data_IF_372833606280
#
_entry.id   IF_372833606280
#
_cell.length_a   1.000
_cell.length_b   1.000
_cell.length_c   1.000
_cell.angle_alpha   90.00
_cell.angle_beta   90.00
_cell.angle_gamma   90.00
#
_symmetry.space_group_name_H-M   'P 1'
#
loop_
_entity.id
_entity.type
_entity.pdbx_description
1 polymer ?
#
# COMPACT_ATOMS: atom_id res chain seq x y z
N UNK A 1 -0.92 -3.46 1.23
CA UNK A 1 -0.42 -2.86 0.06
C UNK A 1 -1.33 -2.31 0.24
N UNK A 2 -1.56 -0.55 0.05
CA UNK A 2 -2.91 0.53 0.53
C UNK A 2 -2.99 0.67 -0.66
N UNK A 3 -4.21 0.77 -1.80
CA UNK A 3 -4.88 0.39 -3.08
C UNK A 3 -5.50 1.77 -2.93
N UNK A 4 -5.64 2.02 -3.94
CA UNK A 4 -6.95 3.23 -4.55
C UNK A 4 -7.93 2.18 -5.20
N UNK A 5 -9.28 2.88 -5.38
CA UNK A 5 -10.34 1.90 -6.28
C UNK A 5 -9.51 1.93 -7.96
N UNK A 6 -9.38 2.80 -8.17
CA UNK A 6 -9.23 2.92 -9.79
C UNK A 6 -7.51 1.99 -9.96
N UNK A 7 -7.05 1.93 -8.63
CA UNK A 7 -5.45 1.19 -8.90
C UNK A 7 -6.19 -0.33 -8.57
N UNK A 8 -7.09 -0.74 -7.73
CA UNK A 8 -7.41 -1.97 -7.49
C UNK A 8 -8.27 -2.76 -9.06
N UNK A 9 -9.10 -1.87 -9.62
CA UNK A 9 -9.75 -2.31 -10.76
C UNK A 9 -8.70 -3.01 -11.71
N UNK A 10 -7.60 -2.04 -11.70
CA UNK A 10 -6.45 -2.24 -13.48
C UNK A 10 -5.68 -3.21 -12.96
N UNK A 11 -5.51 -3.89 -11.42
CA UNK A 11 -4.83 -5.11 -10.58
C UNK A 11 -5.59 -5.97 -11.26
N UNK A 12 -7.08 -6.32 -11.07
CA UNK A 12 -8.14 -7.65 -11.21
C UNK A 12 -8.14 -7.54 -13.09
N UNK A 13 -8.07 -6.15 -13.90
CA UNK A 13 -8.30 -6.29 -15.18
C UNK A 13 -7.13 -7.16 -16.09
N UNK A 14 -5.91 -6.91 -15.39
CA UNK A 14 -4.43 -7.94 -15.60
C UNK A 14 -4.23 -7.03 -17.27
N UNK A 15 -3.67 -5.99 -17.23
CA UNK A 15 -3.42 -5.41 -18.28
C UNK A 15 -2.43 -4.01 -18.22
N UNK A 16 -1.20 -4.40 -17.09
CA UNK A 16 0.05 -3.16 -17.23
C UNK A 16 -0.28 -2.56 -15.86
N UNK A 17 -1.17 -2.50 -15.13
CA UNK A 17 -1.23 -1.80 -13.68
C UNK A 17 -0.29 -2.28 -12.88
N UNK A 18 0.55 -1.04 -12.71
CA UNK A 18 1.61 -1.51 -11.70
C UNK A 18 1.01 -1.48 -10.00
N UNK A 19 1.50 -2.16 -9.81
CA UNK A 19 1.72 -2.56 -7.95
C UNK A 19 2.66 -1.00 -7.36
N UNK A 20 1.62 -0.23 -6.32
CA UNK A 20 2.51 0.80 -6.05
C UNK A 20 3.73 0.91 -5.09
N UNK A 21 4.61 1.48 -5.17
CA UNK A 21 5.85 1.15 -4.84
C UNK A 21 6.23 0.55 -3.35
N UNK A 22 5.41 1.13 -2.41
CA UNK A 22 5.11 1.00 -0.82
C UNK A 22 3.96 0.26 -0.58
N UNK A 23 4.52 -0.62 0.58
CA UNK A 23 3.89 -1.54 1.16
C UNK A 23 4.20 -1.60 2.73
N UNK A 24 3.44 -2.18 3.76
CA UNK A 24 3.80 -3.02 5.16
C UNK A 24 3.63 -3.84 5.60
N UNK A 25 4.24 -4.91 6.23
CA UNK A 25 4.34 -6.00 6.52
C UNK A 25 3.42 -6.29 7.88
N UNK A 26 2.86 -5.48 8.65
CA UNK A 26 2.12 -5.32 9.77
C UNK A 26 0.52 -5.09 9.03
N UNK A 27 -1.09 -5.13 9.91
CA UNK A 27 -2.00 -5.44 9.32
C UNK A 27 -2.08 -3.57 9.22
N UNK A 28 -3.01 -3.38 8.40
CA UNK A 28 -3.80 -2.11 8.20
C UNK A 28 -4.99 -2.22 8.53
N UNK A 29 -5.66 -1.78 9.69
CA UNK A 29 -7.18 -1.77 10.35
C UNK A 29 -8.21 -0.96 9.81
N UNK A 30 -7.76 0.64 9.14
CA UNK A 30 -8.71 1.31 8.67
C UNK A 30 -8.26 2.25 7.75
N UNK A 31 -8.69 3.24 7.63
CA UNK A 31 -8.01 4.46 6.79
C UNK A 31 -7.38 5.13 7.57
N UNK A 32 -7.54 5.78 8.29
CA UNK A 32 -6.83 6.25 9.53
C UNK A 32 -5.65 6.09 9.76
N UNK A 33 -4.90 4.59 9.92
CA UNK A 33 -4.43 3.88 9.77
C UNK A 33 -3.41 4.44 8.60
N UNK A 34 -3.92 4.08 7.41
CA UNK A 34 -2.96 4.75 6.42
C UNK A 34 -2.73 6.13 6.02
N UNK A 35 -3.69 7.01 6.43
CA UNK A 35 -3.43 8.40 6.16
C UNK A 35 -2.58 8.79 7.41
N UNK A 36 -2.93 8.39 8.89
CA UNK A 36 -1.84 8.89 10.01
C UNK A 36 -0.13 8.29 10.39
N UNK A 37 -0.34 7.07 9.97
CA UNK A 37 0.79 5.92 10.32
C UNK A 37 1.44 5.37 8.97
N UNK A 38 0.64 5.49 8.12
CA UNK A 38 1.63 5.11 6.76
C UNK A 38 2.09 6.70 5.68
N UNK A 39 1.54 7.68 6.35
CA UNK A 39 1.85 8.64 5.18
C UNK A 39 0.98 8.67 4.22
N UNK A 40 -0.02 8.51 4.11
CA UNK A 40 -0.36 8.00 2.39
C UNK A 40 -0.96 9.26 2.51
N UNK A 41 -0.90 10.65 1.78
CA UNK A 41 -1.65 11.65 1.55
C UNK A 41 -2.10 11.39 0.29
N UNK A 42 -2.99 12.37 0.64
CA UNK A 42 -4.58 12.35 0.12
C UNK A 42 -4.15 12.95 -1.75
N UNK A 43 -3.56 13.94 -2.05
CA UNK A 43 -2.34 14.11 -3.09
C UNK A 43 -2.08 13.39 -4.14
N UNK A 44 -1.70 12.27 -3.45
CA UNK A 44 -1.23 10.84 -4.11
C UNK A 44 -2.00 9.90 -4.51
N UNK A 45 -2.82 9.60 -3.35
CA UNK A 45 -3.64 8.74 -3.30
C UNK A 45 -5.41 9.39 -2.29
N UNK A 46 -6.02 9.62 -3.57
CA UNK A 46 -7.85 10.52 -2.82
C UNK A 46 -8.23 9.34 -2.08
N UNK A 47 -8.34 8.13 -2.86
CA UNK A 47 -9.19 6.88 -1.80
C UNK A 47 -8.22 6.00 -1.32
N UNK A 48 -8.27 5.71 -0.16
CA UNK A 48 -7.66 4.54 0.26
C UNK A 48 -8.49 3.56 1.25
N UNK A 49 -9.73 3.47 -0.14
CA UNK A 49 -10.96 2.26 0.79
C UNK A 49 -10.19 0.83 1.01
N UNK A 50 -9.36 0.66 0.16
CA UNK A 50 -8.59 -0.78 -0.17
C UNK A 50 -7.21 -1.16 0.42
N UNK A 51 -7.24 -2.30 0.97
CA UNK A 51 -6.12 -2.64 1.39
C UNK A 51 -5.38 -4.26 0.17
N UNK A 52 -4.77 -4.34 -0.27
CA UNK A 52 -4.67 -5.81 -0.86
C UNK A 52 -3.14 -6.86 -0.20
N UNK A 53 -3.61 -8.10 -0.19
CA UNK A 53 -2.43 -8.92 -0.03
C UNK A 53 -1.10 -9.00 -0.63
N UNK A 54 -0.01 -8.53 -1.09
CA UNK A 54 1.12 -9.18 -2.03
C UNK A 54 1.97 -9.91 -1.54
N UNK A 55 2.31 -10.80 -2.47
CA UNK A 55 3.33 -12.08 -2.14
C UNK A 55 4.20 -11.31 -3.22
N UNK A 56 5.79 -11.74 -3.32
CA UNK A 56 6.76 -11.70 -3.82
C UNK A 56 7.10 -13.23 -5.28
N UNK A 57 7.48 -12.84 -6.17
CA UNK A 57 7.24 -13.97 -7.19
C UNK A 57 8.59 -13.96 -7.28
N UNK A 58 9.66 -13.34 -7.10
CA UNK A 58 11.29 -13.86 -7.34
C UNK A 58 11.95 -12.83 -6.23
N UNK A 59 12.88 -12.94 -6.18
CA UNK A 59 13.94 -11.79 -5.37
C UNK A 59 13.72 -10.78 -5.60
N UNK A 60 13.32 -9.85 -4.43
CA UNK A 60 12.83 -8.37 -4.36
C UNK A 60 13.85 -8.11 -3.25
N UNK A 61 14.21 -6.55 -3.90
CA UNK A 61 15.48 -5.86 -3.07
C UNK A 61 14.35 -4.51 -2.43
N UNK A 62 14.44 -4.58 -1.33
CA UNK A 62 13.42 -3.94 -0.26
C UNK A 62 14.48 -2.97 0.45
N UNK A 63 13.77 -1.40 0.64
CA UNK A 63 14.27 -0.68 1.58
C UNK A 63 13.22 -1.06 2.71
N UNK A 64 13.80 -1.13 4.36
CA UNK A 64 12.92 -1.30 5.32
C UNK A 64 12.95 -0.24 6.27
N UNK A 65 11.70 0.73 6.43
CA UNK A 65 11.95 1.53 7.87
C UNK A 65 10.71 1.91 8.61
N UNK A 66 10.37 2.91 9.18
CA UNK A 66 10.02 3.34 9.92
C UNK A 66 9.06 5.06 8.93
N UNK A 67 7.77 4.90 8.87
CA UNK A 67 7.73 6.02 8.08
C UNK A 67 7.68 7.40 8.90
N UNK A 68 8.68 8.07 8.53
CA UNK A 68 8.11 9.79 8.83
C UNK A 68 6.94 10.17 8.90
N UNK A 69 7.39 11.37 10.20
CA UNK A 69 5.99 12.66 9.79
C UNK A 69 5.99 12.93 8.34
N UNK A 70 4.64 13.64 8.19
CA UNK A 70 4.73 13.91 6.71
C UNK A 70 3.49 14.86 6.54
N UNK A 71 3.11 16.25 6.25
CA UNK A 71 2.19 17.04 6.13
C UNK A 71 1.16 16.98 7.73
N UNK A 72 -0.02 16.43 7.96
CA UNK A 72 -0.60 16.15 8.73
C UNK A 72 -0.52 14.86 9.63
N UNK A 73 -0.15 13.81 8.83
CA UNK A 73 0.23 12.83 9.24
C UNK A 73 1.61 12.54 10.30
N UNK A 74 1.28 11.97 11.25
CA UNK A 74 2.44 11.56 12.22
C UNK A 74 3.58 10.44 11.90
N UNK A 75 3.35 9.78 10.84
CA UNK A 75 4.15 8.42 10.72
C UNK A 75 3.82 7.66 11.42
N UNK A 76 4.95 6.69 12.09
CA UNK A 76 5.27 5.71 13.04
C UNK A 76 5.17 4.34 12.76
N UNK A 77 4.15 4.26 11.42
CA UNK A 77 4.15 2.94 10.72
C UNK A 77 5.09 2.14 10.22
N UNK A 78 5.38 0.47 10.45
CA UNK A 78 5.96 -0.27 9.30
C UNK A 78 5.81 -0.01 7.73
N UNK A 79 7.47 0.19 7.30
CA UNK A 79 7.17 0.04 6.15
C UNK A 79 7.68 -0.61 5.03
N UNK A 80 7.85 -1.05 3.82
CA UNK A 80 8.60 -1.01 2.82
C UNK A 80 8.61 -0.96 1.57
N UNK A 81 9.75 -0.43 0.71
CA UNK A 81 9.56 0.45 -0.54
C UNK A 81 10.28 -0.75 -1.33
N UNK A 82 9.55 -0.95 -2.58
CA UNK A 82 9.85 -1.84 -3.47
C UNK A 82 11.17 -1.50 -4.53
N UNK A 83 12.12 -1.56 -4.44
CA UNK A 83 13.36 -1.36 -5.15
C UNK A 83 13.29 -1.89 -6.79
N UNK A 84 13.62 -0.91 -7.70
CA UNK A 84 13.16 -1.52 -8.84
C UNK A 84 12.33 -2.60 -9.29
N UNK A 85 12.56 -3.37 -10.02
CA UNK A 85 10.90 -4.53 -10.60
C UNK A 85 10.38 -4.65 -9.63
N UNK A 86 9.19 -4.67 -9.50
CA UNK A 86 8.44 -5.09 -8.67
C UNK A 86 7.42 -6.62 -9.03
N UNK A 87 8.33 -7.50 -8.48
CA UNK A 87 8.13 -9.23 -9.01
C UNK A 87 7.05 -9.21 -8.04
N UNK A 88 5.85 -8.67 -8.23
CA UNK A 88 5.15 -8.92 -7.11
C UNK A 88 3.53 -9.86 -7.54
N UNK A 89 2.79 -10.48 -6.75
CA UNK A 89 1.22 -10.99 -7.17
C UNK A 89 0.35 -10.54 -5.90
N UNK A 90 -0.95 -10.95 -6.30
CA UNK A 90 -2.02 -10.26 -5.48
C UNK A 90 -1.81 -12.05 -4.91
N UNK A 91 -2.57 -11.90 -3.52
CA UNK A 91 -2.71 -13.16 -2.47
C UNK A 91 -4.26 -12.29 -2.07
N UNK A 92 -5.27 -13.78 -2.04
CA UNK A 92 -6.46 -13.56 -1.52
C UNK A 92 -7.26 -12.59 -2.29
N UNK A 93 -8.62 -12.16 -1.57
CA UNK A 93 -8.91 -11.01 -1.98
C UNK A 93 -8.76 -9.66 -0.98
N UNK A 94 -9.24 -8.71 -1.85
CA UNK A 94 -8.58 -7.30 -1.52
C UNK A 94 -9.89 -7.10 -0.37
N UNK A 95 -9.52 -6.24 0.52
CA UNK A 95 -10.34 -6.40 2.13
C UNK A 95 -10.93 -4.58 1.96
N UNK A 96 -11.97 -4.40 2.22
CA UNK A 96 -12.24 -2.62 2.43
C UNK A 96 -11.96 -2.46 3.63
N UNK A 97 -11.00 -1.16 3.55
CA UNK A 97 -10.78 -0.24 4.96
C UNK A 97 -11.85 0.31 5.45
N UNK A 98 -12.35 -0.02 6.92
CA UNK A 98 -13.41 0.66 7.37
C UNK A 98 -12.52 2.03 7.45
N UNK A 99 -13.31 3.34 7.88
CA UNK A 99 -12.76 4.95 7.95
C UNK A 99 -12.17 4.52 9.40
N UNK A 100 -12.71 4.21 10.33
CA UNK A 100 -11.95 4.41 11.73
C UNK A 100 -12.00 2.81 12.44
#
# INVERSE_FOLDING_TARGET
>A
MVVSKGQLEALKKGGGARFGGWATSEAVPNQAYARNQLSILPEFKEDVSYVVTVKTTAPQTINRGIVGPLGAASGGGSQVEFVGDRNLQLVGKPRLLPVR
#
